data_IF_228476150730
#
_entry.id   IF_228476150730
#
_cell.length_a   1.000
_cell.length_b   1.000
_cell.length_c   1.000
_cell.angle_alpha   90.00
_cell.angle_beta   90.00
_cell.angle_gamma   90.00
#
_symmetry.space_group_name_H-M   'P 1'
#
loop_
_entity.id
_entity.type
_entity.pdbx_description
1 polymer ?
#
# COMPACT_ATOMS: atom_id res chain seq x y z
N UNK A 1 21.55 10.51 -7.76
CA UNK A 1 20.24 10.49 -7.67
C UNK A 1 19.35 10.33 -6.65
N UNK A 2 18.05 10.77 -5.87
CA UNK A 2 17.94 10.51 -4.72
C UNK A 2 16.78 10.72 -4.93
N UNK A 3 16.41 9.16 -3.86
CA UNK A 3 15.09 8.58 -3.72
C UNK A 3 14.17 8.47 -2.59
N UNK A 4 13.36 8.05 -1.88
CA UNK A 4 12.97 7.36 -1.30
C UNK A 4 12.59 6.26 -0.55
N UNK A 5 13.46 5.66 0.73
CA UNK A 5 13.24 4.15 0.94
C UNK A 5 12.61 4.12 2.00
N UNK A 6 12.18 3.00 2.31
CA UNK A 6 11.06 2.79 3.76
C UNK A 6 12.21 1.69 4.49
N UNK A 7 12.59 1.63 6.03
CA UNK A 7 13.39 0.72 6.17
C UNK A 7 12.16 -0.37 7.59
N UNK A 8 12.13 -0.49 7.90
CA UNK A 8 10.95 -1.65 8.59
C UNK A 8 11.73 -2.51 9.86
N UNK A 9 11.32 -2.37 10.96
CA UNK A 9 11.44 -3.33 12.37
C UNK A 9 10.52 -3.10 13.06
N UNK A 10 10.09 -4.25 14.01
CA UNK A 10 9.70 -4.51 14.92
C UNK A 10 10.08 -3.90 16.61
N UNK A 11 8.66 -3.65 16.74
CA UNK A 11 9.10 -2.97 18.17
C UNK A 11 9.00 -4.06 19.12
N UNK A 12 9.87 -4.26 19.64
CA UNK A 12 10.04 -5.33 20.54
C UNK A 12 9.91 -4.56 22.36
N UNK A 13 8.79 -5.58 23.36
CA UNK A 13 8.43 -4.50 24.58
C UNK A 13 9.50 -4.48 25.39
N UNK A 14 10.39 -5.26 25.61
CA UNK A 14 11.50 -4.88 26.66
C UNK A 14 12.36 -3.53 26.16
N UNK A 15 12.25 -3.43 24.69
CA UNK A 15 13.30 -1.74 24.12
C UNK A 15 12.16 -0.40 23.95
N UNK A 16 10.77 -0.81 24.06
CA UNK A 16 9.92 -0.26 23.38
C UNK A 16 8.50 0.40 24.03
N UNK A 17 8.81 0.44 24.87
CA UNK A 17 7.16 -0.29 26.04
C UNK A 17 6.62 1.36 26.04
N UNK A 18 6.98 1.86 26.65
CA UNK A 18 6.35 3.03 26.62
C UNK A 18 5.88 3.35 25.44
N UNK A 19 6.67 3.63 24.03
CA UNK A 19 5.96 3.99 22.56
C UNK A 19 4.99 3.15 22.57
N UNK A 20 5.19 1.73 23.00
CA UNK A 20 4.09 0.95 22.55
C UNK A 20 3.03 0.81 23.09
N UNK A 21 3.00 1.58 24.48
CA UNK A 21 1.91 1.78 25.44
C UNK A 21 0.87 2.78 24.85
N UNK A 22 1.93 4.48 24.91
CA UNK A 22 1.56 5.47 24.07
C UNK A 22 0.54 4.90 22.57
N UNK A 23 1.31 4.09 21.94
CA UNK A 23 0.39 3.88 20.50
C UNK A 23 -1.01 3.23 20.73
N UNK A 24 -0.88 2.23 21.66
CA UNK A 24 -1.93 1.75 21.74
C UNK A 24 -3.30 2.57 22.57
N UNK A 25 -2.78 3.69 23.46
CA UNK A 25 -3.45 4.37 23.92
C UNK A 25 -4.09 5.35 22.99
N UNK A 26 -3.88 5.83 21.72
CA UNK A 26 -3.97 7.00 20.75
C UNK A 26 -3.76 6.66 19.33
N UNK A 27 -4.04 5.25 19.17
CA UNK A 27 -3.75 4.67 17.82
C UNK A 27 -5.72 4.79 17.02
N UNK A 28 -6.72 4.59 18.18
CA UNK A 28 -7.77 4.80 17.94
C UNK A 28 -8.31 6.41 17.46
N UNK A 29 -7.84 6.87 18.62
CA UNK A 29 -8.07 8.44 18.41
C UNK A 29 -7.32 9.18 16.89
N UNK A 30 -6.26 8.92 16.61
CA UNK A 30 -5.74 9.39 15.12
C UNK A 30 -5.87 8.60 14.34
N UNK A 31 -6.78 7.57 14.70
CA UNK A 31 -7.50 7.10 13.31
C UNK A 31 -8.87 7.63 13.14
N UNK A 32 -9.71 7.94 13.94
CA UNK A 32 -10.46 8.92 14.34
C UNK A 32 -10.70 10.37 13.46
N UNK A 33 -8.95 10.84 14.08
CA UNK A 33 -8.63 12.18 13.34
C UNK A 33 -9.21 12.37 12.01
N UNK A 34 -7.82 11.16 11.78
CA UNK A 34 -7.56 10.85 9.78
C UNK A 34 -9.22 9.99 8.85
N UNK A 35 -10.04 10.18 9.90
CA UNK A 35 -11.33 9.78 9.02
C UNK A 35 -12.19 10.96 9.08
N UNK A 36 -12.29 11.83 9.88
CA UNK A 36 -12.82 13.51 10.16
C UNK A 36 -12.33 14.32 9.26
N UNK A 37 -11.38 14.11 8.91
CA UNK A 37 -10.18 15.05 7.91
C UNK A 37 -10.63 14.48 6.72
N UNK A 38 -10.60 12.94 6.35
CA UNK A 38 -11.01 12.47 4.94
C UNK A 38 -12.79 13.01 5.05
N UNK A 39 -13.27 12.94 5.89
CA UNK A 39 -15.00 13.43 5.60
C UNK A 39 -14.86 14.70 5.46
N UNK A 40 -13.90 15.86 5.85
CA UNK A 40 -14.22 17.48 5.50
C UNK A 40 -13.54 17.72 3.99
N UNK A 41 -12.53 16.90 3.71
CA UNK A 41 -11.68 17.02 2.89
C UNK A 41 -12.88 16.48 1.21
N UNK A 42 -13.51 15.60 2.14
CA UNK A 42 -14.95 15.39 0.64
C UNK A 42 -15.65 16.43 0.26
N UNK A 43 -15.91 16.73 1.30
CA UNK A 43 -17.68 17.82 1.53
C UNK A 43 -17.32 19.08 1.54
N UNK A 44 -16.03 19.84 2.06
CA UNK A 44 -15.73 20.92 1.75
C UNK A 44 -13.89 20.89 1.32
N UNK A 45 -14.08 20.51 -0.33
CA UNK A 45 -13.31 20.94 -0.87
C UNK A 45 -12.05 21.88 -0.66
N UNK A 46 -13.27 22.98 -0.76
CA UNK A 46 -12.61 24.78 -0.63
C UNK A 46 -11.58 24.68 0.51
N UNK A 47 -11.89 23.95 1.39
CA UNK A 47 -11.31 24.28 2.62
C UNK A 47 -9.93 24.74 2.68
N UNK A 48 -9.73 25.58 3.07
CA UNK A 48 -8.16 26.29 3.16
C UNK A 48 -7.18 24.93 4.43
N UNK A 49 -6.00 24.49 4.22
CA UNK A 49 -5.52 23.73 4.51
C UNK A 49 -5.16 24.56 6.13
N UNK A 50 -4.82 25.82 6.70
CA UNK A 50 -4.43 26.31 7.54
C UNK A 50 -6.00 26.62 8.50
N UNK A 51 -7.39 26.86 7.83
CA UNK A 51 -8.24 26.26 9.11
C UNK A 51 -8.82 24.92 9.49
N UNK A 52 -8.15 23.91 7.85
CA UNK A 52 -8.63 22.76 8.79
C UNK A 52 -7.51 22.06 9.68
N UNK A 53 -6.76 22.69 9.73
CA UNK A 53 -5.55 22.26 10.63
C UNK A 53 -5.75 23.10 11.78
N UNK A 54 -6.48 24.15 12.13
CA UNK A 54 -6.66 24.59 13.39
C UNK A 54 -8.16 23.93 13.87
N UNK A 55 -8.80 23.63 12.95
CA UNK A 55 -10.18 23.17 13.29
C UNK A 55 -10.09 21.47 13.84
N UNK A 56 -9.01 21.00 13.25
CA UNK A 56 -8.49 19.63 14.05
C UNK A 56 -7.68 20.26 15.27
N UNK A 57 -7.00 20.91 15.45
CA UNK A 57 -5.89 20.99 16.53
C UNK A 57 -7.67 21.07 17.54
N UNK A 58 -8.24 22.49 17.40
CA UNK A 58 -9.30 21.89 19.00
C UNK A 58 -10.53 21.26 18.73
N UNK A 59 -10.77 20.84 18.20
CA UNK A 59 -12.10 19.63 18.50
C UNK A 59 -11.03 17.65 18.43
N UNK A 60 -9.71 18.01 18.33
CA UNK A 60 -9.27 16.68 18.63
C UNK A 60 -8.24 17.03 19.87
N UNK A 61 -7.79 17.77 20.44
CA UNK A 61 -6.84 18.66 21.00
C UNK A 61 -5.43 17.65 20.80
N UNK A 62 -5.13 18.14 19.44
CA UNK A 62 -3.92 17.57 18.97
C UNK A 62 -2.64 18.61 18.57
N UNK A 63 -1.65 18.66 18.35
CA UNK A 63 -0.89 19.68 17.62
C UNK A 63 -0.79 19.64 16.43
N UNK A 64 -0.56 20.81 15.74
CA UNK A 64 -0.76 21.80 14.59
C UNK A 64 -0.17 20.15 13.56
N UNK A 65 1.01 19.68 14.06
CA UNK A 65 1.84 18.63 13.30
C UNK A 65 1.17 17.68 13.09
N UNK A 66 0.05 17.02 13.98
CA UNK A 66 -0.39 15.75 13.91
C UNK A 66 -1.88 15.93 13.62
N UNK A 67 -1.99 17.16 13.26
CA UNK A 67 -3.46 17.56 12.11
C UNK A 67 -2.66 17.59 10.92
N UNK A 68 -1.59 18.29 10.32
CA UNK A 68 -0.87 17.86 9.49
C UNK A 68 -0.91 16.58 9.00
N UNK A 69 -0.28 15.92 9.68
CA UNK A 69 -0.21 14.18 9.60
C UNK A 69 -1.42 13.92 9.19
N UNK A 70 -2.30 13.95 9.94
CA UNK A 70 -3.93 13.15 9.24
C UNK A 70 -3.94 13.97 7.92
N UNK A 71 -3.84 15.49 7.86
CA UNK A 71 -4.32 15.92 6.29
C UNK A 71 -3.62 15.64 5.85
N UNK A 72 -2.33 15.45 5.68
CA UNK A 72 -1.21 14.51 4.57
C UNK A 72 -1.91 13.39 3.80
N UNK A 73 -1.73 12.25 4.96
CA UNK A 73 -2.63 10.79 4.86
C UNK A 73 -3.72 10.84 4.17
N UNK A 74 -5.00 12.44 4.33
CA UNK A 74 -6.55 12.12 3.74
C UNK A 74 -6.24 12.33 2.33
N UNK A 75 -5.28 13.29 2.28
CA UNK A 75 -5.29 14.06 0.65
C UNK A 75 -4.19 12.69 -0.05
N UNK A 76 -3.40 12.21 0.86
CA UNK A 76 -2.76 10.62 0.30
C UNK A 76 -4.02 9.95 -0.70
N UNK A 77 -4.53 9.73 0.43
CA UNK A 77 -5.64 8.91 0.17
C UNK A 77 -6.82 8.82 -0.51
N UNK A 78 -7.18 10.41 -0.97
CA UNK A 78 -8.44 10.72 -1.66
C UNK A 78 -7.61 10.29 -3.25
N UNK A 79 -6.04 11.09 -3.34
CA UNK A 79 -5.52 10.98 -4.46
C UNK A 79 -5.35 9.57 -5.17
N UNK A 80 -4.89 8.89 -4.64
CA UNK A 80 -4.52 6.95 -4.60
C UNK A 80 -5.91 6.81 -5.04
N UNK A 81 -6.95 7.16 -4.29
CA UNK A 81 -8.52 6.02 -4.55
C UNK A 81 -8.59 7.19 -6.39
N UNK A 82 -8.21 8.32 -6.68
CA UNK A 82 -9.22 8.81 -7.64
C UNK A 82 -8.00 8.29 -8.53
N UNK A 83 -7.21 7.92 -8.34
CA UNK A 83 -5.78 7.33 -9.61
C UNK A 83 -6.12 6.25 -9.86
N UNK A 84 -7.05 5.17 -9.00
CA UNK A 84 -7.00 4.01 -9.37
C UNK A 84 -8.52 3.79 -9.82
N UNK A 85 -9.53 5.00 -10.24
CA UNK A 85 -10.83 4.89 -10.63
C UNK A 85 -10.69 4.37 -12.16
N UNK A 86 -9.74 5.48 -13.08
CA UNK A 86 -9.65 5.11 -14.20
C UNK A 86 -9.28 3.52 -14.87
N UNK A 87 -8.45 3.04 -13.72
CA UNK A 87 -7.79 1.47 -14.01
C UNK A 87 -8.74 0.52 -13.60
N UNK A 88 -9.82 1.17 -12.81
CA UNK A 88 -11.16 -0.02 -12.59
C UNK A 88 -11.87 -0.14 -13.72
N UNK A 89 -12.33 1.35 -14.56
CA UNK A 89 -13.15 1.54 -15.23
C UNK A 89 -12.80 0.54 -16.43
N UNK A 90 -11.37 0.76 -16.99
CA UNK A 90 -10.70 -0.33 -17.74
C UNK A 90 -10.86 -1.87 -17.84
N UNK A 91 -10.48 -1.95 -16.46
CA UNK A 91 -11.12 -3.53 -16.05
C UNK A 91 -12.44 -3.46 -16.24
N UNK A 92 -13.19 -2.99 -16.25
CA UNK A 92 -14.21 -3.45 -16.34
C UNK A 92 -15.14 -3.71 -17.67
N UNK A 93 -14.35 -2.47 -18.21
CA UNK A 93 -15.00 -2.35 -19.98
C UNK A 93 -14.21 -3.72 -20.45
N UNK A 94 -12.92 -4.28 -20.56
CA UNK A 94 -12.51 -5.43 -20.98
C UNK A 94 -13.52 -6.90 -20.43
N UNK A 95 -13.94 -6.76 -19.51
CA UNK A 95 -14.85 -7.74 -18.84
C UNK A 95 -16.51 -7.73 -19.55
N UNK A 96 -16.38 -6.55 -20.20
CA UNK A 96 -17.78 -6.22 -20.67
C UNK A 96 -17.44 -6.51 -22.54
N UNK A 97 -16.58 -6.68 -23.10
CA UNK A 97 -16.14 -7.21 -23.95
C UNK A 97 -16.12 -8.99 -24.24
N UNK A 98 -15.25 -8.95 -23.43
CA UNK A 98 -15.22 -10.56 -23.02
C UNK A 98 -16.98 -11.19 -23.07
N UNK A 99 -17.18 -10.78 -22.39
CA UNK A 99 -19.47 -10.68 -22.42
C UNK A 99 -19.79 -10.90 -23.53
N UNK A 100 -19.32 -9.93 -24.51
CA UNK A 100 -20.07 -9.36 -25.51
C UNK A 100 -19.53 -10.88 -26.77
N UNK A 101 -18.25 -11.06 -26.29
CA UNK A 101 -17.66 -11.93 -27.10
C UNK A 101 -18.41 -13.05 -26.70
N UNK A 102 -18.81 -13.62 -25.72
CA UNK A 102 -19.73 -15.09 -24.90
C UNK A 102 -20.77 -14.89 -25.82
N UNK A 103 -21.12 -13.85 -25.87
CA UNK A 103 -23.23 -13.59 -26.33
C UNK A 103 -22.89 -14.30 -27.95
N UNK A 104 -21.83 -13.49 -28.76
CA UNK A 104 -22.18 -14.01 -30.16
C UNK A 104 -22.03 -14.95 -30.22
N UNK A 105 -20.69 -16.11 -29.78
CA UNK A 105 -20.36 -17.76 -29.32
C UNK A 105 -21.48 -17.98 -29.57
N UNK A 106 -22.33 -17.51 -27.98
CA UNK A 106 -23.23 -18.44 -27.79
C UNK A 106 -24.59 -18.53 -29.08
N UNK A 107 -24.94 -16.94 -29.65
CA UNK A 107 -25.92 -16.91 -30.59
C UNK A 107 -25.40 -17.48 -31.90
N UNK A 108 -23.87 -17.64 -31.89
CA UNK A 108 -24.08 -18.54 -33.13
C UNK A 108 -24.04 -20.27 -33.19
N UNK A 109 -23.82 -20.87 -32.07
CA UNK A 109 -24.57 -22.17 -31.45
C UNK A 109 -25.92 -22.25 -31.42
N UNK A 110 -26.82 -21.10 -30.73
CA UNK A 110 -28.22 -21.29 -31.54
C UNK A 110 -28.45 -21.43 -33.01
N UNK A 111 -27.62 -20.86 -33.56
CA UNK A 111 -28.05 -20.52 -35.20
C UNK A 111 -27.89 -21.96 -36.08
N UNK A 112 -26.53 -22.70 -35.18
CA UNK A 112 -26.62 -24.26 -35.42
C UNK A 112 -27.13 -24.77 -34.79
N UNK A 113 -28.25 -25.28 -34.25
CA UNK A 113 -28.95 -25.85 -33.52
C UNK A 113 -30.68 -25.49 -34.37
N UNK A 114 -30.76 -24.63 -34.89
CA UNK A 114 -32.03 -23.74 -35.50
C UNK A 114 -31.91 -24.39 -37.00
N UNK A 115 -30.55 -24.97 -37.76
CA UNK A 115 -29.94 -25.22 -38.93
C UNK A 115 -30.09 -26.62 -38.76
N UNK A 116 -29.91 -27.66 -37.56
CA UNK A 116 -30.17 -28.78 -37.49
C UNK A 116 -31.47 -29.26 -37.47
N UNK A 117 -32.08 -30.40 -38.66
CA UNK A 117 -32.86 -31.33 -38.68
C UNK A 117 -34.08 -31.53 -37.49
N UNK A 118 -33.06 -31.60 -36.09
CA UNK A 118 -33.81 -31.70 -35.22
C UNK A 118 -33.48 -31.20 -33.97
N UNK A 119 -34.22 -29.87 -34.11
CA UNK A 119 -34.24 -28.35 -32.89
C UNK A 119 -34.55 -29.14 -31.83
N UNK A 120 -33.65 -28.60 -30.85
CA UNK A 120 -33.83 -29.27 -29.63
C UNK A 120 -34.24 -27.49 -28.80
N UNK A 121 -35.28 -27.73 -28.64
CA UNK A 121 -36.21 -26.70 -28.16
C UNK A 121 -35.84 -26.25 -26.44
N UNK A 122 -35.20 -27.31 -25.61
CA UNK A 122 -34.89 -27.41 -24.04
C UNK A 122 -33.69 -26.74 -24.32
N UNK A 123 -32.90 -26.61 -25.01
CA UNK A 123 -31.33 -26.46 -25.20
C UNK A 123 -30.96 -25.37 -25.80
N UNK A 124 -32.13 -24.46 -26.61
CA UNK A 124 -32.41 -23.62 -26.99
C UNK A 124 -32.84 -22.35 -25.96
N UNK A 125 -34.06 -23.00 -24.72
CA UNK A 125 -34.61 -22.21 -23.98
C UNK A 125 -33.17 -22.25 -22.71
N UNK A 126 -32.38 -23.18 -22.72
CA UNK A 126 -30.92 -22.56 -21.73
C UNK A 126 -30.16 -21.72 -22.31
N UNK A 127 -29.73 -22.39 -23.94
CA UNK A 127 -29.08 -20.74 -24.31
C UNK A 127 -29.97 -19.23 -24.26
N UNK A 128 -30.85 -19.27 -25.01
CA UNK A 128 -31.22 -17.90 -24.41
C UNK A 128 -31.57 -16.86 -23.26
N UNK A 129 -32.04 -18.34 -21.64
CA UNK A 129 -32.00 -17.92 -20.48
C UNK A 129 -30.28 -17.40 -19.94
N UNK A 130 -29.24 -18.15 -20.76
CA UNK A 130 -27.75 -18.23 -20.47
C UNK A 130 -27.24 -16.20 -21.11
N UNK A 131 -27.96 -16.09 -22.19
CA UNK A 131 -27.72 -14.43 -22.51
C UNK A 131 -28.33 -13.82 -22.11
N UNK A 132 -29.70 -13.50 -21.40
CA UNK A 132 -30.42 -12.93 -20.60
C UNK A 132 -29.66 -12.72 -19.68
N UNK A 133 -29.05 -13.53 -18.96
CA UNK A 133 -28.24 -13.40 -17.91
C UNK A 133 -27.09 -12.93 -18.44
N UNK A 134 -26.35 -12.69 -19.17
CA UNK A 134 -25.23 -12.21 -19.37
C UNK A 134 -25.08 -10.62 -19.59
N UNK A 135 -26.51 -10.46 -20.37
CA UNK A 135 -26.56 -9.24 -20.39
C UNK A 135 -27.15 -8.19 -19.20
N UNK A 136 -27.99 -8.95 -18.16
CA UNK A 136 -28.22 -8.17 -16.94
C UNK A 136 -26.80 -7.98 -16.60
N UNK A 137 -25.65 -9.21 -16.48
CA UNK A 137 -24.33 -8.69 -15.72
C UNK A 137 -23.95 -7.68 -16.59
N UNK A 138 -23.91 -7.45 -17.80
CA UNK A 138 -23.41 -6.50 -18.46
C UNK A 138 -24.11 -4.81 -18.07
N UNK A 139 -25.40 -5.26 -17.79
CA UNK A 139 -25.87 -3.82 -17.08
C UNK A 139 -25.49 -3.24 -15.86
N UNK A 140 -25.21 -4.11 -15.06
CA UNK A 140 -25.10 -4.14 -13.72
C UNK A 140 -23.20 -3.64 -13.56
N UNK A 141 -22.51 -3.77 -14.30
CA UNK A 141 -21.02 -3.45 -15.03
C UNK A 141 -21.42 -2.28 -15.45
N UNK A 142 -22.04 -1.92 -16.34
CA UNK A 142 -22.14 -0.20 -17.01
C UNK A 142 -22.60 0.60 -15.82
N UNK A 143 -23.92 0.08 -14.75
CA UNK A 143 -23.95 0.89 -14.00
C UNK A 143 -22.71 1.48 -12.77
N UNK A 144 -21.95 0.66 -12.70
CA UNK A 144 -20.75 0.94 -11.95
C UNK A 144 -19.79 1.58 -12.58
N UNK A 145 -19.45 1.39 -13.95
CA UNK A 145 -18.75 2.38 -14.64
C UNK A 145 -19.01 3.81 -14.91
N UNK A 146 -20.44 4.36 -14.89
CA UNK A 146 -21.25 5.17 -14.60
C UNK A 146 -20.75 5.36 -12.98
N UNK A 147 -21.32 4.76 -12.24
CA UNK A 147 -20.91 5.02 -10.59
C UNK A 147 -19.62 5.69 -10.76
N UNK A 148 -18.49 5.35 -10.99
CA UNK A 148 -16.56 5.50 -11.29
C UNK A 148 -16.94 6.80 -11.67
N UNK A 149 -17.02 7.12 -12.94
CA UNK A 149 -17.11 8.37 -13.97
C UNK A 149 -17.74 9.46 -13.13
N UNK A 150 -18.58 9.01 -12.27
CA UNK A 150 -19.30 9.92 -11.72
C UNK A 150 -18.53 10.70 -10.18
N UNK A 151 -17.70 9.62 -9.50
CA UNK A 151 -17.14 10.01 -8.43
C UNK A 151 -15.72 10.28 -8.86
N UNK A 152 -15.32 10.23 -9.93
CA UNK A 152 -14.04 11.11 -11.04
C UNK A 152 -14.49 12.45 -10.99
N UNK A 153 -15.34 12.61 -12.00
CA UNK A 153 -15.65 14.03 -12.16
C UNK A 153 -16.42 15.00 -10.57
N UNK A 154 -16.63 14.41 -9.55
CA UNK A 154 -16.91 15.07 -8.35
C UNK A 154 -16.01 14.88 -7.86
N UNK A 155 -14.87 13.92 -7.70
CA UNK A 155 -13.77 14.19 -6.78
C UNK A 155 -13.75 13.51 -5.49
N UNK A 156 -14.95 13.13 -5.31
CA UNK A 156 -15.38 11.97 -4.60
C UNK A 156 -15.41 10.89 -4.30
N UNK A 157 -14.48 10.05 -4.15
CA UNK A 157 -14.28 8.67 -4.37
C UNK A 157 -14.93 8.02 -3.52
N UNK A 158 -15.26 6.60 -3.24
CA UNK A 158 -15.76 5.84 -2.47
C UNK A 158 -14.74 5.32 -1.59
N UNK A 159 -14.43 5.29 -0.72
CA UNK A 159 -13.08 5.27 -0.22
C UNK A 159 -13.57 3.82 1.19
N UNK A 160 -12.72 2.82 1.83
CA UNK A 160 -13.40 2.67 3.03
C UNK A 160 -11.98 2.18 3.53
N UNK A 161 -11.82 2.83 4.52
CA UNK A 161 -10.52 2.67 5.53
C UNK A 161 -10.35 1.34 6.44
N UNK A 162 -9.40 0.61 5.87
CA UNK A 162 -9.80 -0.48 6.09
C UNK A 162 -10.23 -1.87 5.03
N UNK A 163 -10.57 -2.89 5.45
CA UNK A 163 -10.61 -4.33 4.49
C UNK A 163 -11.89 -4.19 4.32
N UNK A 164 -12.68 -4.11 2.99
CA UNK A 164 -14.68 -4.23 2.97
C UNK A 164 -14.79 -5.43 3.43
N UNK A 165 -13.98 -6.50 3.63
CA UNK A 165 -14.38 -8.09 2.95
C UNK A 165 -14.23 -8.52 5.14
N UNK A 166 -13.41 -7.59 5.58
CA UNK A 166 -13.61 -7.48 7.20
C UNK A 166 -15.08 -7.08 7.85
N UNK A 167 -15.06 -5.45 7.47
CA UNK A 167 -16.31 -4.77 7.40
C UNK A 167 -17.74 -5.45 7.73
N UNK A 168 -17.34 -6.26 6.15
CA UNK A 168 -18.93 -7.76 6.63
C UNK A 168 -18.77 -8.58 7.49
N UNK A 169 -17.74 -8.82 7.41
CA UNK A 169 -17.68 -10.37 8.08
C UNK A 169 -17.12 -10.05 9.96
N UNK A 170 -16.13 -9.38 10.12
CA UNK A 170 -15.99 -9.26 11.47
C UNK A 170 -15.64 -7.98 11.79
N UNK A 171 -16.53 -7.26 12.33
CA UNK A 171 -16.64 -5.86 12.93
C UNK A 171 -15.70 -5.47 13.98
N UNK A 172 -15.09 -6.02 14.83
CA UNK A 172 -13.47 -6.10 15.52
C UNK A 172 -12.62 -5.84 15.03
N UNK A 173 -12.47 -7.14 14.20
CA UNK A 173 -11.32 -6.92 13.73
C UNK A 173 -11.24 -5.99 12.16
N UNK A 174 -12.47 -5.41 12.15
CA UNK A 174 -12.20 -4.07 10.61
C UNK A 174 -11.69 -3.00 12.33
N UNK A 175 -12.21 -2.25 13.14
CA UNK A 175 -12.13 -1.46 13.69
C UNK A 175 -10.63 -1.58 14.00
N UNK A 176 -10.23 -2.66 14.48
CA UNK A 176 -9.13 -3.20 14.82
C UNK A 176 -7.96 -2.59 13.65
N UNK A 177 -8.40 -3.53 12.21
CA UNK A 177 -7.46 -3.13 11.34
C UNK A 177 -7.11 -1.45 10.84
N UNK A 178 -8.60 -1.06 11.11
CA UNK A 178 -8.77 0.57 10.75
C UNK A 178 -7.98 1.37 11.28
N UNK A 179 -7.66 0.92 12.62
CA UNK A 179 -7.39 2.34 13.71
C UNK A 179 -5.62 1.46 14.48
N UNK A 180 -5.42 0.43 13.43
CA UNK A 180 -3.54 -0.28 13.95
C UNK A 180 -3.01 0.82 13.24
N UNK A 181 -2.86 2.34 12.94
CA UNK A 181 -1.62 2.92 12.38
C UNK A 181 -1.61 4.47 13.10
N UNK A 182 -0.48 4.65 13.42
CA UNK A 182 0.21 6.07 13.44
C UNK A 182 0.94 6.58 12.55
N UNK A 183 1.00 7.61 11.77
CA UNK A 183 2.00 8.29 11.37
C UNK A 183 2.43 9.50 11.41
N UNK A 184 4.06 9.94 11.52
CA UNK A 184 4.27 11.19 11.56
C UNK A 184 5.15 11.89 10.85
N UNK A 185 4.31 12.69 9.90
CA UNK A 185 5.13 13.05 8.58
C UNK A 185 5.97 14.28 8.79
N UNK A 186 7.33 13.99 8.66
CA UNK A 186 8.68 15.37 8.77
C UNK A 186 8.44 15.73 7.71
N UNK A 187 9.30 16.96 8.09
CA UNK A 187 9.83 17.91 6.83
C UNK A 187 11.01 18.34 7.11
N UNK A 188 11.59 18.57 5.50
CA UNK A 188 13.44 18.77 5.78
C UNK A 188 13.20 20.02 6.63
N UNK A 189 12.57 20.92 7.00
CA UNK A 189 13.57 21.93 8.06
C UNK A 189 13.17 21.75 9.30
N UNK A 190 13.01 20.34 9.89
CA UNK A 190 12.80 20.03 10.97
C UNK A 190 14.07 19.61 11.55
N UNK A 191 14.33 20.12 12.61
CA UNK A 191 15.34 18.97 13.80
C UNK A 191 15.14 17.53 13.86
N UNK A 192 16.62 17.17 13.48
CA UNK A 192 16.28 15.48 12.32
C UNK A 192 15.55 15.08 11.79
N UNK A 193 14.69 16.04 10.82
CA UNK A 193 13.75 15.46 9.93
C UNK A 193 12.21 15.39 10.09
N UNK A 194 11.54 15.12 11.71
CA UNK A 194 10.95 15.12 12.21
C UNK A 194 10.82 15.69 13.63
N UNK A 195 9.66 16.35 13.80
CA UNK A 195 9.93 17.27 15.19
C UNK A 195 8.95 16.02 16.66
N UNK A 196 8.02 15.32 15.86
CA UNK A 196 7.46 14.37 16.91
C UNK A 196 8.25 12.95 17.17
N UNK A 197 8.68 12.55 15.96
CA UNK A 197 9.78 11.21 16.00
C UNK A 197 11.16 11.60 15.80
N UNK A 198 11.76 11.58 16.84
CA UNK A 198 13.49 11.42 16.76
C UNK A 198 14.07 10.60 16.88
N UNK A 199 14.95 10.22 15.94
CA UNK A 199 15.99 8.99 16.13
C UNK A 199 17.24 9.56 16.56
N UNK A 200 18.12 8.80 17.20
CA UNK A 200 19.36 8.67 17.42
C UNK A 200 20.32 7.70 17.18
N UNK A 201 20.87 7.69 16.67
CA UNK A 201 21.71 6.29 16.47
C UNK A 201 22.62 6.24 17.65
N UNK A 202 22.67 5.01 17.87
CA UNK A 202 23.75 4.61 19.50
C UNK A 202 24.77 3.50 18.67
N UNK A 203 25.81 4.16 18.40
CA UNK A 203 27.48 3.13 18.18
C UNK A 203 27.30 2.17 18.83
N UNK A 204 27.23 1.93 20.14
CA UNK A 204 27.67 0.59 21.01
C UNK A 204 25.97 -0.02 20.97
N UNK A 205 25.77 -1.51 20.56
CA UNK A 205 24.76 -2.15 19.96
C UNK A 205 24.24 -2.26 18.63
N UNK A 206 24.74 -1.11 17.53
CA UNK A 206 23.55 -0.79 16.95
C UNK A 206 22.47 -0.67 16.59
N UNK A 207 22.35 0.41 17.90
CA UNK A 207 20.75 0.71 18.15
C UNK A 207 19.67 2.32 17.72
N UNK A 208 18.91 2.42 17.57
CA UNK A 208 18.42 3.66 17.22
C UNK A 208 17.48 4.01 18.40
N UNK A 209 18.26 5.13 19.38
CA UNK A 209 16.91 5.45 20.09
C UNK A 209 16.06 6.09 19.61
N UNK A 210 14.61 5.86 19.80
CA UNK A 210 13.79 6.97 19.95
C UNK A 210 12.95 7.76 20.75
N UNK A 211 12.63 9.00 20.33
CA UNK A 211 11.79 9.84 21.00
C UNK A 211 10.58 10.17 20.40
N UNK A 212 9.51 9.96 20.79
CA UNK A 212 8.11 10.26 20.35
C UNK A 212 7.32 11.17 21.04
N UNK A 213 6.89 12.32 20.48
CA UNK A 213 6.56 13.18 21.52
C UNK A 213 4.78 12.80 21.70
N UNK A 214 4.23 12.73 22.41
CA UNK A 214 2.60 12.37 22.63
C UNK A 214 2.09 14.00 22.59
N UNK A 215 1.14 13.79 21.81
CA UNK A 215 0.15 14.81 20.91
C UNK A 215 -1.15 14.78 21.02
N UNK A 216 -1.76 14.03 21.95
CA UNK A 216 -3.15 13.96 22.12
C UNK A 216 -3.86 14.57 23.76
N UNK A 217 -4.70 14.96 23.65
CA UNK A 217 -5.29 15.24 25.16
C UNK A 217 -4.92 16.38 25.83
N UNK A 218 -4.05 15.95 27.00
CA UNK A 218 -3.49 17.08 28.28
C UNK A 218 -2.01 17.11 27.53
N UNK A 219 -1.26 15.91 27.00
CA UNK A 219 -0.25 16.22 26.37
C UNK A 219 0.31 17.43 25.11
N UNK A 220 -0.82 18.16 24.50
CA UNK A 220 -0.78 18.89 23.33
C UNK A 220 0.20 20.08 24.13
N UNK A 221 0.04 20.79 25.17
CA UNK A 221 0.04 21.57 25.83
C UNK A 221 1.44 21.48 26.58
N UNK A 222 1.49 20.38 26.82
CA UNK A 222 2.45 19.91 28.11
C UNK A 222 4.31 20.31 28.01
N UNK A 223 4.73 20.99 28.62
CA UNK A 223 5.93 21.37 28.08
C UNK A 223 6.91 20.44 29.02
N UNK A 224 6.21 19.65 30.01
CA UNK A 224 7.30 18.46 30.89
C UNK A 224 8.22 17.67 29.47
N UNK A 225 9.33 16.83 30.61
CA UNK A 225 10.19 15.92 30.08
C UNK A 225 8.91 14.21 29.37
N UNK A 226 8.06 14.61 30.29
CA UNK A 226 7.11 13.66 30.54
C UNK A 226 6.44 13.75 28.91
N UNK A 227 6.06 14.62 28.68
CA UNK A 227 5.19 14.86 26.87
C UNK A 227 5.93 13.65 25.78
N UNK A 228 6.92 13.03 26.00
CA UNK A 228 7.45 12.16 24.98
C UNK A 228 7.64 10.65 26.05
N UNK A 229 7.61 9.50 24.94
CA UNK A 229 7.90 8.40 25.03
C UNK A 229 9.50 8.10 24.39
N UNK A 230 9.75 7.28 25.60
CA UNK A 230 11.14 6.59 24.93
C UNK A 230 11.35 5.32 24.32
N UNK A 231 12.24 5.09 23.59
CA UNK A 231 12.64 3.49 23.27
C UNK A 231 13.72 3.35 22.68
N UNK A 232 13.86 1.97 22.25
CA UNK A 232 15.32 2.08 20.94
C UNK A 232 14.10 1.01 19.97
N UNK A 233 15.43 1.35 19.07
CA UNK A 233 15.21 -0.03 18.03
C UNK A 233 16.11 -0.46 16.99
N UNK A 234 15.83 -1.72 16.66
CA UNK A 234 17.38 -2.42 15.89
C UNK A 234 16.68 -2.62 14.14
N UNK A 235 17.47 -2.12 13.45
CA UNK A 235 16.99 -2.57 12.04
C UNK A 235 17.71 -3.59 11.74
N UNK A 236 17.57 -4.98 11.03
CA UNK A 236 18.39 -5.96 10.60
C UNK A 236 18.69 -5.76 9.36
N UNK A 237 18.16 -4.71 8.35
CA UNK A 237 18.66 -4.34 7.19
C UNK A 237 18.96 -2.55 7.02
N UNK A 238 19.49 -2.29 6.47
CA UNK A 238 19.36 -0.80 5.81
C UNK A 238 19.84 -0.03 6.64
N UNK A 239 20.38 -0.49 7.94
CA UNK A 239 20.79 0.35 9.15
C UNK A 239 21.76 1.49 8.87
N UNK A 240 22.86 1.00 8.04
CA UNK A 240 24.00 1.95 7.52
C UNK A 240 23.22 2.89 6.85
N UNK A 241 22.16 2.72 5.67
CA UNK A 241 21.53 3.87 4.99
C UNK A 241 20.87 4.59 5.87
N UNK A 242 20.15 4.03 6.89
CA UNK A 242 18.92 5.01 7.71
C UNK A 242 20.34 5.89 8.12
N UNK A 243 21.34 5.53 9.34
CA UNK A 243 22.21 6.60 9.88
C UNK A 243 22.97 7.53 8.66
N UNK A 244 22.87 7.41 7.64
CA UNK A 244 23.66 8.44 6.48
C UNK A 244 22.36 9.37 6.86
N UNK A 245 21.10 8.76 6.09
CA UNK A 245 20.31 9.66 5.83
C UNK A 245 19.79 10.02 7.07
N UNK A 246 19.69 10.17 8.33
CA UNK A 246 19.78 10.76 9.97
C UNK A 246 20.53 11.90 10.23
N UNK A 247 21.66 11.44 9.63
CA UNK A 247 22.95 12.93 9.79
C UNK A 247 22.55 13.72 8.64
N UNK A 248 22.26 13.34 7.61
CA UNK A 248 21.88 14.29 6.85
C UNK A 248 20.57 15.22 7.07
N UNK A 249 20.63 16.51 8.27
CA UNK A 249 19.69 16.95 8.84
C UNK A 249 18.58 17.60 8.01
N UNK A 250 19.07 17.66 6.83
CA UNK A 250 17.85 18.13 5.47
C UNK A 250 16.60 17.46 4.78
N UNK A 251 17.18 16.28 5.28
CA UNK A 251 15.97 15.26 4.72
C UNK A 251 15.31 15.01 5.84
N UNK A 252 13.38 15.15 4.95
CA UNK A 252 12.28 14.65 6.06
C UNK A 252 12.68 13.16 6.34
N UNK A 253 12.12 12.77 7.61
CA UNK A 253 11.68 11.54 8.17
C UNK A 253 9.97 11.23 8.51
N UNK A 254 9.75 10.43 7.55
CA UNK A 254 8.34 9.40 7.88
C UNK A 254 8.77 8.63 8.83
N UNK A 255 8.05 8.40 9.60
CA UNK A 255 7.51 7.43 10.83
C UNK A 255 5.86 6.97 10.70
N UNK A 256 6.22 5.84 10.69
CA UNK A 256 4.47 5.30 10.96
C UNK A 256 4.56 3.79 11.67
N UNK A 257 4.15 3.65 13.13
CA UNK A 257 3.96 2.33 13.69
C UNK A 257 2.69 1.91 13.01
N UNK A 258 2.58 0.46 13.07
CA UNK A 258 1.66 -0.04 12.86
C UNK A 258 1.34 -1.24 13.46
N UNK A 259 0.22 -1.87 14.20
CA UNK A 259 -0.14 -2.94 14.77
C UNK A 259 -0.60 -4.35 13.42
N UNK A 260 0.24 -5.03 13.67
CA UNK A 260 -0.13 -6.35 12.83
C UNK A 260 0.32 -7.29 13.92
N UNK A 261 -0.95 -8.12 13.51
CA UNK A 261 -1.07 -9.61 14.74
C UNK A 261 -0.15 -9.67 15.89
N UNK A 262 -1.00 -8.32 16.33
CA UNK A 262 -0.73 -8.30 18.10
C UNK A 262 0.95 -7.68 18.19
N UNK A 263 1.75 -7.66 16.81
CA UNK A 263 2.92 -7.06 17.36
C UNK A 263 2.74 -5.89 16.23
N UNK A 264 3.97 -4.69 16.61
CA UNK A 264 4.25 -3.30 16.29
C UNK A 264 5.50 -3.42 15.26
N UNK A 265 4.82 -2.69 14.26
CA UNK A 265 6.40 -2.03 13.15
C UNK A 265 5.92 -0.95 13.27
N UNK A 266 7.40 -1.13 12.92
CA UNK A 266 8.31 0.71 12.53
C UNK A 266 8.48 0.67 11.46
N UNK A 267 7.79 1.56 10.62
CA UNK A 267 8.33 2.03 9.32
C UNK A 267 9.11 3.72 9.45
N UNK A 268 9.91 3.49 8.89
CA UNK A 268 10.50 4.71 8.62
C UNK A 268 11.25 5.16 6.70
N UNK A 269 11.05 6.18 6.54
CA UNK A 269 10.92 6.58 5.14
C UNK A 269 11.53 7.78 5.11
N UNK A 270 12.85 7.87 4.48
CA UNK A 270 13.78 8.14 4.24
C UNK A 270 14.45 8.85 3.26
N UNK A 271 15.05 10.10 2.78
CA UNK A 271 15.61 10.43 1.08
C UNK A 271 16.89 9.65 1.41
N UNK A 272 17.19 8.90 0.29
CA UNK A 272 18.54 8.35 0.11
C UNK A 272 18.77 8.85 -1.13
N UNK A 273 20.47 8.88 -0.95
CA UNK A 273 20.93 9.41 -2.06
C UNK A 273 22.07 7.88 -2.87
N UNK A 274 21.84 7.76 -3.71
CA UNK A 274 22.76 6.93 -4.69
C UNK A 274 23.24 7.84 -5.98
N UNK A 275 24.85 7.26 -5.95
CA UNK A 275 25.70 7.45 -6.55
C UNK A 275 25.29 6.87 -7.96
N UNK A 276 25.26 7.84 -8.87
CA UNK A 276 24.62 7.21 -10.82
C UNK A 276 26.21 5.83 -11.05
N UNK A 277 26.97 5.95 -10.60
CA UNK A 277 28.26 4.71 -10.37
C UNK A 277 27.22 3.81 -9.59
N UNK A 278 26.60 3.06 -8.81
CA UNK A 278 25.71 2.22 -8.79
C UNK A 278 25.01 1.21 -9.64
N UNK A 279 24.47 2.03 -10.54
CA UNK A 279 23.65 1.44 -11.45
C UNK A 279 24.62 0.57 -12.41
N UNK A 280 24.84 -0.55 -11.95
CA UNK A 280 25.64 -1.48 -12.86
C UNK A 280 25.31 -1.89 -14.02
N UNK A 281 23.57 -2.29 -14.01
CA UNK A 281 23.10 -2.78 -15.18
C UNK A 281 22.39 -1.41 -16.28
N UNK A 282 22.65 -1.17 -17.42
CA UNK A 282 22.11 -0.68 -17.84
C UNK A 282 21.23 -1.18 -19.64
N UNK A 283 20.31 -0.70 -20.04
CA UNK A 283 19.40 -1.18 -20.93
C UNK A 283 20.41 -1.54 -22.32
N UNK A 284 21.36 -0.78 -22.29
CA UNK A 284 22.34 -0.92 -23.54
C UNK A 284 23.09 -2.51 -23.24
N UNK A 285 22.86 -3.28 -21.79
CA UNK A 285 23.68 -4.86 -22.00
C UNK A 285 22.69 -5.43 -21.44
N UNK A 286 21.39 -5.39 -22.39
CA UNK A 286 20.81 -6.21 -22.28
C UNK A 286 19.37 -6.32 -21.27
N UNK A 287 18.22 -7.07 -21.24
CA UNK A 287 17.03 -7.17 -20.10
C UNK A 287 16.55 -8.33 -19.80
N UNK A 288 16.65 -9.07 -18.85
CA UNK A 288 16.31 -10.31 -18.11
C UNK A 288 14.89 -9.99 -17.65
N UNK A 289 13.89 -10.95 -18.63
CA UNK A 289 12.51 -11.14 -18.20
C UNK A 289 12.31 -12.21 -17.55
N UNK A 290 11.75 -12.28 -16.09
CA UNK A 290 11.24 -13.26 -15.42
C UNK A 290 9.84 -13.29 -15.21
N UNK A 291 9.51 -14.04 -15.75
CA UNK A 291 7.89 -14.79 -15.44
C UNK A 291 7.55 -16.07 -14.56
N UNK A 292 6.35 -15.96 -13.14
CA UNK A 292 6.49 -16.80 -12.45
C UNK A 292 5.12 -17.40 -12.74
N UNK A 293 5.13 -18.24 -12.89
CA UNK A 293 3.82 -19.41 -13.17
C UNK A 293 3.99 -20.81 -11.95
N UNK A 294 2.64 -21.05 -11.45
CA UNK A 294 2.15 -22.28 -11.22
C UNK A 294 3.10 -23.07 -11.24
N UNK A 295 3.98 -23.29 -10.39
CA UNK A 295 5.21 -24.62 -10.49
C UNK A 295 6.72 -24.88 -11.08
N UNK A 296 6.89 -23.33 -11.99
CA UNK A 296 7.64 -22.92 -12.78
C UNK A 296 8.25 -21.75 -12.83
N UNK A 297 9.36 -21.62 -12.87
CA UNK A 297 9.78 -19.74 -13.15
C UNK A 297 10.49 -19.87 -14.98
N UNK A 298 10.27 -19.15 -15.70
CA UNK A 298 10.68 -18.81 -16.82
C UNK A 298 11.60 -17.28 -16.65
N UNK A 299 12.85 -17.95 -17.44
CA UNK A 299 13.94 -16.73 -17.76
C UNK A 299 14.47 -16.50 -18.72
N UNK A 300 13.76 -15.29 -19.29
CA UNK A 300 14.23 -15.10 -20.81
C UNK A 300 15.28 -13.67 -20.57
N UNK A 301 16.56 -14.20 -21.44
CA UNK A 301 17.43 -13.23 -21.55
C UNK A 301 17.44 -12.56 -22.74
N UNK A 302 17.64 -10.86 -22.76
CA UNK A 302 17.82 -10.49 -23.98
C UNK A 302 18.84 -10.00 -24.37
N UNK A 303 19.65 -9.35 -25.65
CA UNK A 303 20.93 -9.01 -26.37
C UNK A 303 19.92 -7.34 -26.33
N UNK A 304 20.90 -6.09 -26.09
CA UNK A 304 20.85 -4.84 -26.56
C UNK A 304 19.78 -4.40 -27.23
N UNK A 305 19.86 -5.68 -28.47
CA UNK A 305 18.72 -5.01 -29.54
C UNK A 305 17.31 -5.78 -29.18
N UNK A 306 17.11 -6.44 -28.63
CA UNK A 306 16.12 -6.78 -27.61
C UNK A 306 16.19 -8.42 -28.08
N UNK A 307 16.77 -9.06 -28.95
CA UNK A 307 16.86 -9.98 -29.54
C UNK A 307 17.06 -11.34 -28.15
N UNK A 308 16.09 -12.56 -27.94
CA UNK A 308 16.63 -13.47 -27.15
C UNK A 308 17.73 -14.20 -27.15
N UNK A 309 18.61 -14.52 -26.38
CA UNK A 309 19.42 -15.17 -26.06
C UNK A 309 19.46 -16.28 -25.53
N UNK A 310 18.73 -16.31 -24.63
CA UNK A 310 18.33 -17.44 -23.63
C UNK A 310 17.16 -17.23 -23.17
N UNK A 311 16.34 -18.88 -23.27
CA UNK A 311 15.47 -18.83 -22.36
C UNK A 311 15.42 -20.25 -21.93
N UNK A 312 15.48 -20.06 -19.77
CA UNK A 312 15.35 -20.88 -19.40
C UNK A 312 14.15 -21.13 -18.14
N UNK A 313 13.93 -22.60 -18.28
CA UNK A 313 12.76 -22.95 -17.09
C UNK A 313 13.01 -23.66 -15.95
N UNK A 314 12.67 -23.27 -15.07
CA UNK A 314 13.16 -23.83 -13.88
C UNK A 314 12.07 -24.21 -13.49
N UNK A 315 11.99 -25.46 -12.84
CA UNK A 315 10.71 -26.21 -11.79
C UNK A 315 10.85 -25.64 -10.23
N UNK A 316 9.62 -25.40 -10.14
CA UNK A 316 10.02 -24.65 -8.59
C UNK A 316 8.57 -26.07 -8.13
N UNK A 317 8.85 -26.67 -7.22
CA UNK A 317 8.23 -27.74 -6.34
C UNK A 317 7.72 -27.00 -4.72
N UNK A 318 6.51 -26.44 -4.92
CA UNK A 318 5.97 -25.61 -4.03
C UNK A 318 5.38 -27.23 -3.19
N UNK A 319 6.27 -27.43 -1.82
CA UNK A 319 6.12 -27.59 -0.91
C UNK A 319 5.02 -27.51 0.26
N UNK A 320 3.67 -28.50 -0.32
CA UNK A 320 2.78 -28.35 0.69
C UNK A 320 2.85 -28.60 2.78
N UNK A 321 4.06 -27.48 2.85
CA UNK A 321 4.33 -27.91 4.41
C UNK A 321 4.36 -26.28 4.98
N UNK A 322 3.87 -25.89 6.20
CA UNK A 322 4.65 -25.51 6.78
C UNK A 322 5.94 -24.85 7.59
N UNK A 323 6.40 -24.48 6.69
CA UNK A 323 7.68 -23.73 6.62
C UNK A 323 8.96 -23.23 5.45
N UNK A 324 8.30 -21.88 5.36
CA UNK A 324 9.31 -20.86 4.22
C UNK A 324 10.30 -20.79 4.39
N UNK A 325 11.71 -21.78 4.87
CA UNK A 325 13.06 -21.65 4.54
C UNK A 325 13.04 -21.78 2.64
N UNK A 326 13.88 -20.31 2.41
CA UNK A 326 14.26 -20.47 0.80
C UNK A 326 15.57 -20.25 1.38
N UNK A 327 15.63 -21.36 0.28
CA UNK A 327 16.78 -22.26 -0.11
C UNK A 327 17.72 -21.58 -0.69
N UNK A 328 18.76 -20.77 -0.60
CA UNK A 328 19.83 -19.73 -1.93
C UNK A 328 20.01 -20.80 -2.33
N UNK A 329 19.65 -21.10 -3.56
CA UNK A 329 20.17 -21.79 -4.95
C UNK A 329 21.79 -21.09 -5.18
N UNK A 330 22.83 -21.52 -5.02
CA UNK A 330 24.25 -21.65 -5.41
C UNK A 330 24.15 -21.62 -7.00
N UNK A 331 24.53 -21.14 -8.32
CA UNK A 331 24.77 -20.96 -9.41
C UNK A 331 26.09 -21.48 -8.98
N UNK A 332 26.32 -22.65 -9.48
CA UNK A 332 28.14 -23.52 -10.27
C UNK A 332 27.90 -22.96 -11.48
N UNK A 333 29.32 -22.11 -11.20
CA UNK A 333 29.79 -22.08 -12.53
C UNK A 333 30.47 -23.35 -13.03
N UNK A 334 29.78 -24.03 -13.99
CA UNK A 334 30.64 -24.96 -14.23
C UNK A 334 29.96 -24.72 -16.18
N UNK A 335 31.43 -24.62 -17.04
CA UNK A 335 31.69 -25.26 -18.22
C UNK A 335 31.31 -23.82 -19.38
N UNK A 336 32.67 -23.20 -19.13
CA UNK A 336 32.93 -22.50 -20.42
C UNK A 336 34.63 -22.27 -20.41
N UNK A 337 35.04 -23.32 -21.11
CA UNK A 337 35.93 -23.35 -22.02
C UNK A 337 35.80 -22.74 -23.14
#
# INVERSE_FOLDING_TARGET
MKAFKTFSTVLEQENAKEIIKYFEETAGNYGFLKRCTLHILRNCPEISRNDLNKLLQEKFSVTARTANSAIYEAEEIISSALALIPLNIEKLETRIEGKIKLIEKKKKEMAKIHASRKTNTKRLGKLKFHIYNIHNSINRIRQKIESLEKQLENRKPNICMGSKKLARNDAKAFKRHRDSQISYIGRACEKQGNMNFQFQYIKKGNFFSMKVRRDFGKWKDDRSPERFAYGKCHFKYGSRQLRNALMDNASPVTASVIRRDDRYYLFVTVTVSYESSAIITRKEHGVIGIDFNKGFINICETDEKGNVVSIEKNEVSFWKGRNYRCRAFRCDKQGMQ
#
